data_IF_585106718102
#
_entry.id   IF_585106718102
#
_cell.length_a   1.000
_cell.length_b   1.000
_cell.length_c   1.000
_cell.angle_alpha   90.00
_cell.angle_beta   90.00
_cell.angle_gamma   90.00
#
_symmetry.space_group_name_H-M   'P 1'
#
loop_
_entity.id
_entity.type
_entity.pdbx_description
1 polymer ?
#
# COMPACT_ATOMS: atom_id res chain seq x y z
N UNK A 1 -28.99 -51.15 7.33
CA UNK A 1 -28.10 -50.99 7.84
C UNK A 1 -26.80 -51.85 8.51
N UNK A 2 -25.74 -51.58 8.27
CA UNK A 2 -24.81 -52.31 9.11
C UNK A 2 -23.84 -51.65 9.52
N UNK A 3 -23.88 -51.20 10.85
CA UNK A 3 -23.18 -50.70 11.92
C UNK A 3 -22.06 -51.65 12.32
N UNK A 4 -20.91 -50.83 12.27
CA UNK A 4 -19.58 -51.90 12.87
C UNK A 4 -19.22 -52.19 11.85
N UNK A 5 -18.11 -51.25 10.90
CA UNK A 5 -16.88 -51.61 10.21
C UNK A 5 -16.37 -50.29 11.18
N UNK A 6 -15.35 -50.59 12.06
CA UNK A 6 -14.56 -49.82 12.87
C UNK A 6 -13.54 -49.88 12.06
N UNK A 7 -12.93 -49.40 11.13
CA UNK A 7 -11.78 -49.47 10.78
C UNK A 7 -10.43 -49.49 11.76
N UNK A 8 -9.95 -50.52 11.92
CA UNK A 8 -9.03 -51.00 12.01
C UNK A 8 -8.12 -50.13 11.86
N UNK A 9 -7.34 -49.11 12.25
CA UNK A 9 -6.03 -48.31 12.20
C UNK A 9 -4.36 -48.85 12.14
N UNK A 10 -4.62 -49.77 11.29
CA UNK A 10 -3.13 -49.81 11.06
C UNK A 10 -2.53 -49.16 11.31
N UNK A 11 -2.06 -49.00 12.61
CA UNK A 11 -0.59 -48.21 13.46
C UNK A 11 0.63 -48.44 12.15
N UNK A 12 0.53 -47.87 11.13
CA UNK A 12 1.35 -47.48 10.31
C UNK A 12 3.01 -46.76 10.61
N UNK A 13 3.88 -46.71 10.03
CA UNK A 13 4.83 -46.43 10.52
C UNK A 13 4.88 -44.58 11.08
N UNK A 14 5.40 -44.21 12.50
CA UNK A 14 5.58 -42.40 12.13
C UNK A 14 5.82 -42.16 11.32
N UNK A 15 6.77 -41.81 10.48
CA UNK A 15 6.77 -41.90 8.90
C UNK A 15 5.41 -41.72 8.17
N UNK A 16 4.99 -43.07 8.22
CA UNK A 16 3.29 -42.96 7.35
C UNK A 16 2.21 -42.08 8.15
N UNK A 17 1.92 -41.90 9.20
CA UNK A 17 1.66 -40.96 9.82
C UNK A 17 1.64 -39.27 9.67
N UNK A 18 3.30 -38.75 9.46
CA UNK A 18 3.55 -37.68 9.19
C UNK A 18 3.28 -37.34 7.82
N UNK A 19 3.63 -38.57 7.22
CA UNK A 19 3.47 -38.15 5.19
C UNK A 19 1.43 -38.19 4.64
N UNK A 20 0.44 -38.70 5.67
CA UNK A 20 -0.89 -38.74 5.61
C UNK A 20 -0.98 -37.28 6.15
N UNK A 21 -0.86 -36.75 6.95
CA UNK A 21 -1.02 -35.48 7.67
C UNK A 21 -0.18 -33.98 6.83
N UNK A 22 0.34 -34.30 6.12
CA UNK A 22 0.93 -33.65 5.31
C UNK A 22 0.01 -33.50 3.73
N UNK A 23 -0.95 -34.55 3.81
CA UNK A 23 -1.78 -34.53 2.38
C UNK A 23 -3.08 -33.91 2.19
N UNK A 24 -3.32 -33.63 3.60
CA UNK A 24 -4.61 -33.09 3.87
C UNK A 24 -4.86 -30.95 3.34
N UNK A 25 -3.97 -30.49 3.94
CA UNK A 25 -4.11 -29.03 3.92
C UNK A 25 -3.51 -28.26 3.00
N UNK A 26 -4.12 -28.08 1.67
CA UNK A 26 -4.51 -27.00 0.67
C UNK A 26 -4.78 -25.69 1.94
N UNK A 27 -4.22 -25.00 2.11
CA UNK A 27 -4.60 -23.77 2.50
C UNK A 27 -5.51 -22.79 2.23
N UNK A 28 -6.10 -22.11 3.27
CA UNK A 28 -7.46 -21.90 2.61
C UNK A 28 -7.48 -20.47 1.32
N UNK A 29 -8.32 -20.35 0.80
CA UNK A 29 -8.44 -19.63 -0.07
C UNK A 29 -8.13 -18.28 0.30
N UNK A 30 -7.20 -17.17 -0.48
CA UNK A 30 -7.10 -16.17 -0.45
C UNK A 30 -8.05 -15.05 -0.52
N UNK A 31 -9.02 -14.00 0.49
CA UNK A 31 -9.91 -13.62 0.13
C UNK A 31 -9.40 -11.72 0.52
N UNK A 32 -10.12 -10.90 -0.02
CA UNK A 32 -9.75 -9.47 0.36
C UNK A 32 -9.46 -9.18 2.11
N UNK A 33 -9.99 -9.96 2.70
CA UNK A 33 -9.91 -9.79 4.03
C UNK A 33 -8.87 -10.18 4.86
N UNK A 34 -8.43 -11.71 4.50
CA UNK A 34 -7.69 -11.82 4.55
C UNK A 34 -6.28 -11.73 4.19
N UNK A 35 -6.03 -11.03 3.25
CA UNK A 35 -4.85 -10.41 2.60
C UNK A 35 -4.74 -9.16 3.29
N UNK A 36 -5.48 -8.95 3.60
CA UNK A 36 -5.50 -7.49 4.22
C UNK A 36 -4.33 -7.82 6.21
N UNK A 37 -4.73 -9.04 6.64
CA UNK A 37 -3.79 -9.76 7.60
C UNK A 37 -2.45 -9.67 7.50
N UNK A 38 -2.16 -9.53 5.88
CA UNK A 38 -0.43 -9.60 5.84
C UNK A 38 0.51 -8.49 5.90
N UNK A 39 0.77 -8.18 6.77
CA UNK A 39 1.81 -7.01 7.17
C UNK A 39 2.22 -6.26 6.09
N UNK A 40 3.16 -7.01 5.03
CA UNK A 40 3.87 -6.13 4.04
C UNK A 40 2.95 -5.75 2.93
N UNK A 41 1.49 -6.82 2.62
CA UNK A 41 0.71 -6.12 1.91
C UNK A 41 -0.11 -5.13 2.53
N UNK A 42 -0.48 -4.90 3.33
CA UNK A 42 -0.68 -3.80 4.21
C UNK A 42 -0.51 -2.85 4.51
N UNK A 43 0.88 -2.85 4.80
CA UNK A 43 1.95 -1.88 4.75
C UNK A 43 2.27 -0.87 3.55
N UNK A 44 2.48 -1.66 2.24
CA UNK A 44 2.65 -1.45 0.79
C UNK A 44 1.57 -0.36 0.24
N UNK A 45 0.24 -1.15 0.38
CA UNK A 45 -1.07 -0.62 0.29
C UNK A 45 -1.41 1.11 0.92
N UNK A 46 -0.82 0.79 2.09
CA UNK A 46 -1.35 2.03 3.12
C UNK A 46 0.16 2.93 2.79
N UNK A 47 0.92 2.89 2.46
CA UNK A 47 1.69 3.82 2.05
C UNK A 47 1.45 4.62 0.58
N UNK A 48 1.17 3.21 -0.35
CA UNK A 48 1.62 4.39 -1.38
C UNK A 48 -0.08 4.71 -1.43
N UNK A 49 -1.16 4.62 -0.86
CA UNK A 49 -2.12 5.06 -0.81
C UNK A 49 -2.32 6.53 -0.03
N UNK A 50 -1.48 6.39 1.28
CA UNK A 50 -1.42 8.31 1.54
C UNK A 50 -0.63 8.71 1.08
N UNK A 51 0.45 8.72 0.52
CA UNK A 51 1.50 9.49 0.01
C UNK A 51 0.69 9.80 -0.90
N UNK A 52 -0.77 9.18 -2.10
CA UNK A 52 -1.01 10.06 -3.09
C UNK A 52 -1.63 10.75 -1.96
N UNK A 53 -2.58 10.57 -1.39
CA UNK A 53 -3.86 11.27 -0.56
C UNK A 53 -3.12 12.62 0.19
N UNK A 54 -2.05 12.57 0.42
CA UNK A 54 -1.71 13.96 1.34
C UNK A 54 -1.34 14.79 -0.08
N UNK A 55 -0.95 14.52 -1.27
CA UNK A 55 -0.95 15.61 -2.46
C UNK A 55 -1.82 16.79 -2.11
N UNK A 56 -1.51 17.98 -1.77
CA UNK A 56 -2.87 18.80 -2.48
C UNK A 56 -3.71 18.95 -3.86
N UNK A 57 -4.74 19.19 -4.04
CA UNK A 57 -5.48 18.78 -5.00
C UNK A 57 -5.44 20.50 -5.50
N UNK A 58 -4.76 20.70 -6.57
CA UNK A 58 -4.82 22.88 -7.37
C UNK A 58 -5.76 22.10 -8.39
N UNK A 59 -6.46 23.18 -9.18
CA UNK A 59 -7.19 23.02 -9.91
C UNK A 59 -6.72 24.44 -10.51
N UNK A 60 -6.44 24.13 -11.96
CA UNK A 60 -5.79 24.89 -12.67
C UNK A 60 -6.87 25.02 -14.52
N UNK A 61 -6.42 26.26 -14.99
CA UNK A 61 -7.18 26.47 -16.09
C UNK A 61 -5.94 27.03 -17.19
N UNK A 62 -6.05 25.93 -18.48
CA UNK A 62 -5.13 26.42 -19.71
C UNK A 62 -5.68 27.86 -19.96
N UNK A 63 -4.27 28.91 -20.62
CA UNK A 63 -5.11 30.06 -20.99
C UNK A 63 -4.39 29.61 -22.55
N UNK A 64 -5.47 30.08 -23.51
CA UNK A 64 -4.79 29.64 -25.15
C UNK A 64 -4.49 30.51 -25.34
N UNK A 65 -2.95 29.95 -26.45
CA UNK A 65 -1.99 31.02 -26.93
C UNK A 65 -0.90 31.31 -26.14
N UNK A 66 -0.83 30.52 -24.93
CA UNK A 66 -0.10 30.92 -23.26
C UNK A 66 0.46 29.63 -23.19
N UNK A 67 1.20 29.00 -23.40
CA UNK A 67 1.64 27.65 -21.99
C UNK A 67 1.69 27.60 -20.64
N UNK A 68 0.78 28.73 -19.88
CA UNK A 68 0.69 28.54 -19.06
C UNK A 68 -0.70 28.62 -18.19
N UNK A 69 -0.33 27.71 -17.37
CA UNK A 69 -1.35 27.31 -16.27
C UNK A 69 -1.74 28.11 -14.82
N UNK A 70 -3.30 28.63 -15.00
CA UNK A 70 -3.16 29.65 -14.00
C UNK A 70 -4.08 28.65 -12.97
N UNK A 71 -3.59 29.14 -11.98
CA UNK A 71 -4.47 28.98 -10.57
C UNK A 71 -6.13 29.20 -10.68
N UNK A 72 -6.71 28.43 -10.47
CA UNK A 72 -8.44 28.92 -10.00
C UNK A 72 -8.92 28.21 -8.78
N UNK A 73 -9.82 28.70 -8.09
CA UNK A 73 -10.26 28.39 -7.12
C UNK A 73 -10.82 27.01 -7.11
N UNK A 74 -10.60 25.89 -6.41
CA UNK A 74 -11.10 24.26 -6.28
C UNK A 74 -12.59 24.48 -5.72
N UNK A 75 -13.28 23.38 -6.75
CA UNK A 75 -14.57 23.74 -6.44
C UNK A 75 -14.83 22.70 -5.63
N UNK A 76 -16.03 22.50 -5.00
CA UNK A 76 -16.27 21.80 -3.59
C UNK A 76 -15.98 20.17 -3.55
N UNK A 77 -16.04 19.89 -4.78
CA UNK A 77 -15.98 18.72 -5.48
C UNK A 77 -14.39 18.13 -5.22
N UNK A 78 -13.57 19.11 -5.00
CA UNK A 78 -11.82 18.98 -5.12
C UNK A 78 -11.41 19.39 -3.97
N UNK A 79 -12.76 19.73 -2.58
CA UNK A 79 -12.35 20.02 -1.55
C UNK A 79 -12.93 18.71 -0.57
N UNK A 80 -14.38 18.37 -0.74
CA UNK A 80 -14.91 17.21 -0.25
C UNK A 80 -15.83 16.98 -0.75
N UNK A 81 -15.51 15.52 -1.54
CA UNK A 81 -16.13 14.76 -2.81
C UNK A 81 -17.17 13.93 -2.26
N UNK A 82 -16.99 13.39 -0.99
CA UNK A 82 -18.21 12.75 -0.40
C UNK A 82 -18.69 13.00 0.96
N UNK A 83 -20.44 12.75 0.99
CA UNK A 83 -21.24 12.69 2.02
C UNK A 83 -21.26 12.08 2.68
N UNK A 84 -20.15 10.98 2.28
CA UNK A 84 -20.60 9.57 3.55
C UNK A 84 -20.53 10.04 4.72
N UNK A 85 -20.83 9.50 5.95
CA UNK A 85 -20.37 9.31 7.21
C UNK A 85 -21.59 10.07 8.43
N UNK A 86 -22.28 10.44 7.60
CA UNK A 86 -23.80 11.44 7.95
C UNK A 86 -23.30 12.43 9.26
N UNK A 87 -22.08 13.75 8.43
CA UNK A 87 -22.14 14.87 9.26
C UNK A 87 -20.32 14.86 9.41
N UNK A 88 -19.78 13.29 8.98
CA UNK A 88 -18.59 13.39 8.63
C UNK A 88 -18.13 13.06 7.71
N UNK A 89 -18.20 14.11 6.40
CA UNK A 89 -17.44 13.86 5.63
C UNK A 89 -16.12 13.98 5.10
N UNK A 90 -15.68 12.97 4.23
CA UNK A 90 -14.77 12.70 3.92
C UNK A 90 -13.87 14.15 3.26
N UNK A 91 -12.93 14.55 3.65
CA UNK A 91 -11.98 15.52 2.79
C UNK A 91 -11.21 14.93 1.47
N UNK A 92 -10.84 15.66 0.90
CA UNK A 92 -9.89 15.14 -0.66
C UNK A 92 -9.15 14.17 -0.61
N UNK A 93 -8.35 14.86 0.32
CA UNK A 93 -6.86 13.89 0.44
C UNK A 93 -7.23 12.12 1.01
N UNK A 94 -7.97 12.36 2.13
CA UNK A 94 -9.25 11.15 2.78
C UNK A 94 -9.57 9.75 1.72
N UNK A 95 -10.42 10.87 0.33
CA UNK A 95 -10.96 10.03 -0.44
C UNK A 95 -10.15 9.65 -1.43
N UNK A 96 -9.04 10.35 -1.35
CA UNK A 96 -7.98 9.95 -2.59
C UNK A 96 -7.32 8.82 -1.90
N UNK A 97 -6.74 8.77 -0.70
CA UNK A 97 -6.34 7.77 -0.26
C UNK A 97 -7.31 6.28 0.16
N UNK A 98 -8.67 6.32 0.51
CA UNK A 98 -9.28 5.26 0.26
C UNK A 98 -9.68 4.84 -1.01
N UNK A 99 -10.14 5.68 -2.20
CA UNK A 99 -10.37 5.29 -3.27
C UNK A 99 -8.60 4.77 -4.35
N UNK A 100 -7.26 5.40 -3.49
CA UNK A 100 -6.22 4.62 -4.42
C UNK A 100 -6.11 3.39 -3.64
N UNK A 101 -6.44 3.09 -2.16
CA UNK A 101 -6.52 1.75 -2.11
C UNK A 101 -6.90 0.93 -2.70
N UNK A 102 -8.51 1.17 -2.86
CA UNK A 102 -9.32 -0.06 -3.90
C UNK A 102 -8.59 0.24 -5.61
N UNK A 103 -7.97 1.18 -5.64
CA UNK A 103 -7.49 0.84 -6.70
C UNK A 103 -6.08 -0.15 -7.00
N UNK A 104 -5.49 0.02 -6.06
CA UNK A 104 -4.07 -1.08 -5.26
C UNK A 104 -4.74 -2.46 -4.90
N UNK A 105 -6.06 -3.02 -4.79
CA UNK A 105 -6.18 -3.47 -4.33
C UNK A 105 -7.45 -4.20 -5.31
N UNK A 106 -8.06 -4.05 -6.21
CA UNK A 106 -9.33 -4.41 -6.94
C UNK A 106 -8.38 -4.04 -8.70
N UNK A 107 -8.05 -3.13 -8.60
CA UNK A 107 -7.20 -2.55 -10.08
C UNK A 107 -8.33 -1.67 -10.50
N UNK A 108 -9.66 -1.37 -9.79
CA UNK A 108 -10.81 -0.85 -10.08
C UNK A 108 -11.13 -0.21 -8.87
N UNK A 109 -11.58 0.81 -8.85
CA UNK A 109 -12.74 1.37 -7.85
C UNK A 109 -13.63 2.34 -8.08
N UNK A 110 -14.86 2.18 -7.63
CA UNK A 110 -16.71 2.78 -7.75
C UNK A 110 -17.23 3.64 -6.86
N UNK A 111 -17.68 4.56 -7.17
CA UNK A 111 -18.39 5.64 -6.28
C UNK A 111 -20.09 5.68 -7.00
N UNK A 112 -20.52 5.95 -6.14
CA UNK A 112 -21.65 6.67 -6.22
C UNK A 112 -21.85 7.84 -6.89
N UNK A 113 -22.26 8.30 -7.37
CA UNK A 113 -22.54 10.21 -7.79
C UNK A 113 -23.87 10.31 -7.28
N UNK A 114 -24.01 11.25 -5.86
CA UNK A 114 -24.89 11.09 -4.99
C UNK A 114 -25.74 12.77 -5.65
N UNK A 115 -24.78 13.80 -5.74
CA UNK A 115 -25.10 14.95 -6.66
C UNK A 115 -24.25 15.32 -7.99
N UNK A 116 -25.17 16.17 -8.91
CA UNK A 116 -24.12 16.82 -9.66
C UNK A 116 -24.26 18.39 -9.80
N UNK A 117 -23.31 18.98 -10.12
CA UNK A 117 -23.19 20.47 -10.79
C UNK A 117 -24.38 20.78 -11.72
N UNK A 118 -24.05 22.02 -11.63
CA UNK A 118 -25.01 22.93 -12.79
C UNK A 118 -24.43 22.51 -14.25
N UNK A 119 -23.10 21.70 -14.34
CA UNK A 119 -22.87 21.30 -15.61
C UNK A 119 -23.40 19.74 -15.95
N UNK A 120 -23.71 19.35 -14.53
CA UNK A 120 -24.34 17.88 -14.60
C UNK A 120 -23.33 17.18 -14.16
N UNK A 121 -21.99 17.73 -14.05
CA UNK A 121 -20.64 17.20 -13.51
C UNK A 121 -20.98 16.34 -12.52
N UNK A 122 -19.79 15.22 -11.86
CA UNK A 122 -20.25 14.76 -10.46
C UNK A 122 -19.84 15.97 -9.21
N UNK A 123 -20.72 16.27 -8.47
CA UNK A 123 -20.55 16.73 -7.11
C UNK A 123 -20.21 16.67 -6.35
N UNK A 124 -20.80 15.45 -5.58
CA UNK A 124 -20.67 14.33 -4.65
C UNK A 124 -20.39 13.10 -4.91
N UNK A 125 -19.50 11.71 -4.54
CA UNK A 125 -19.11 10.86 -5.53
C UNK A 125 -19.06 9.97 -4.10
N UNK A 126 -19.43 9.23 -3.24
CA UNK A 126 -19.44 8.46 -2.44
C UNK A 126 -18.45 6.54 -3.05
N UNK A 127 -17.59 6.83 -2.43
CA UNK A 127 -16.97 5.46 -2.69
C UNK A 127 -17.69 4.26 -2.07
N UNK A 128 -18.11 3.42 -2.97
CA UNK A 128 -18.33 2.12 -3.00
C UNK A 128 -17.57 1.00 -2.77
N UNK A 129 -17.43 -0.07 -1.45
CA UNK A 129 -17.04 -1.19 -1.35
C UNK A 129 -17.00 -2.39 -2.56
N UNK A 130 -15.59 -2.66 -3.25
CA UNK A 130 -15.71 -2.97 -4.47
C UNK A 130 -16.01 -5.12 -4.12
N UNK A 131 -16.07 -5.06 -2.91
CA UNK A 131 -16.51 -5.88 -2.30
C UNK A 131 -17.67 -6.58 -2.66
N UNK A 132 -18.55 -5.78 -2.73
CA UNK A 132 -19.95 -5.98 -2.82
C UNK A 132 -20.44 -5.44 -4.14
N UNK A 133 -19.42 -5.11 -4.97
CA UNK A 133 -19.38 -4.48 -6.36
C UNK A 133 -19.71 -5.71 -7.53
N UNK A 134 -20.24 -5.60 -8.55
CA UNK A 134 -20.16 -5.99 -10.30
C UNK A 134 -19.95 -4.65 -10.96
N UNK A 135 -19.03 -5.12 -11.90
CA UNK A 135 -19.20 -4.41 -13.19
C UNK A 135 -20.23 -5.32 -14.29
N UNK A 136 -20.86 -4.99 -14.93
CA UNK A 136 -21.76 -5.64 -16.56
C UNK A 136 -20.91 -5.39 -17.54
N UNK A 137 -20.66 -6.26 -18.04
CA UNK A 137 -19.69 -5.76 -19.21
C UNK A 137 -20.24 -6.69 -21.02
N UNK A 138 -20.57 -5.90 -21.95
CA UNK A 138 -20.63 -6.43 -22.83
C UNK A 138 -20.03 -6.06 -23.85
N UNK A 139 -18.69 -7.10 -23.93
CA UNK A 139 -17.73 -6.53 -25.04
C UNK A 139 -16.77 -5.81 -24.17
N UNK A 140 -16.22 -4.66 -25.39
CA UNK A 140 -15.28 -3.39 -24.54
C UNK A 140 -16.23 -2.83 -24.09
N UNK A 141 -17.55 -2.76 -23.40
CA UNK A 141 -18.07 -1.87 -23.09
C UNK A 141 -18.55 -2.22 -21.13
N UNK A 142 -18.21 -1.35 -20.82
CA UNK A 142 -19.38 -1.38 -19.49
C UNK A 142 -20.66 -1.23 -20.00
N UNK A 143 -22.02 -1.57 -19.48
CA UNK A 143 -23.26 -1.68 -19.73
C UNK A 143 -24.18 -1.51 -18.03
N UNK A 144 -23.48 -1.38 -17.13
CA UNK A 144 -24.19 -0.85 -16.35
C UNK A 144 -23.28 -1.77 -14.77
N UNK A 145 -23.91 -1.42 -13.54
CA UNK A 145 -22.86 -2.03 -12.10
C UNK A 145 -24.25 -2.46 -10.84
N UNK A 146 -23.78 -3.73 -9.99
CA UNK A 146 -24.39 -3.61 -9.32
C UNK A 146 -23.44 -3.08 -7.93
N UNK A 147 -24.54 -2.38 -6.95
CA UNK A 147 -23.26 -1.73 -5.55
C UNK A 147 -24.50 -2.84 -4.66
N UNK A 148 -23.74 -3.27 -4.06
CA UNK A 148 -24.84 -4.34 -3.05
C UNK A 148 -25.95 -4.87 -3.50
N UNK A 149 -27.09 -4.36 -3.26
CA UNK A 149 -28.72 -5.43 -3.82
C UNK A 149 -28.96 -4.53 -4.81
N UNK A 150 -28.80 -3.33 -5.64
CA UNK A 150 -29.39 -2.56 -6.41
C UNK A 150 -28.07 -2.47 -7.52
N UNK A 151 -28.84 -2.43 -8.85
CA UNK A 151 -28.35 -1.92 -10.24
C UNK A 151 -28.50 -0.85 -10.48
N UNK A 152 -27.57 -0.15 -11.12
CA UNK A 152 -26.86 1.10 -11.31
C UNK A 152 -26.93 1.12 -12.96
N UNK A 153 -27.03 2.73 -13.60
CA UNK A 153 -26.64 2.70 -14.94
C UNK A 153 -25.50 3.02 -14.79
N UNK A 154 -24.35 3.40 -16.10
CA UNK A 154 -23.21 3.71 -16.00
C UNK A 154 -23.07 5.44 -15.97
N UNK A 155 -24.50 6.36 -15.66
CA UNK A 155 -24.37 7.77 -15.50
C UNK A 155 -23.94 7.71 -13.97
N UNK A 156 -24.88 6.65 -13.48
CA UNK A 156 -25.01 6.90 -11.94
C UNK A 156 -23.51 6.89 -11.25
N UNK A 157 -22.78 5.75 -11.48
CA UNK A 157 -21.57 5.61 -10.77
C UNK A 157 -20.48 5.99 -11.69
N UNK A 158 -19.27 6.57 -10.81
CA UNK A 158 -18.18 7.00 -11.65
C UNK A 158 -17.26 5.57 -11.26
N UNK A 159 -16.28 4.97 -12.44
CA UNK A 159 -15.29 4.28 -12.56
C UNK A 159 -14.10 4.56 -12.59
N UNK A 160 -13.56 4.05 -11.64
CA UNK A 160 -11.87 4.32 -12.16
C UNK A 160 -11.23 2.99 -11.98
N UNK A 161 -10.28 3.14 -12.78
CA UNK A 161 -9.22 1.98 -13.03
C UNK A 161 -7.78 1.87 -13.43
N UNK A 162 -7.22 1.11 -12.84
CA UNK A 162 -5.54 0.99 -12.78
C UNK A 162 -5.42 -0.61 -13.56
N UNK A 163 -4.07 -0.60 -13.95
CA UNK A 163 -3.66 -1.48 -14.81
C UNK A 163 -4.88 -2.69 -15.56
N UNK A 164 -4.97 -1.81 -16.77
CA UNK A 164 -6.23 -1.63 -17.74
C UNK A 164 -5.51 -2.74 -19.36
N UNK A 165 -5.53 -3.68 -19.41
CA UNK A 165 -5.36 -4.56 -20.39
C UNK A 165 -5.99 -3.74 -21.97
N UNK A 166 -5.10 -3.57 -22.62
CA UNK A 166 -5.48 -3.14 -24.06
C UNK A 166 -7.09 -4.42 -24.60
N UNK A 167 -7.88 -3.24 -24.92
CA UNK A 167 -9.31 -3.99 -25.64
C UNK A 167 -10.35 -3.94 -23.91
N UNK A 168 -9.85 -4.17 -22.75
CA UNK A 168 -10.78 -4.48 -21.54
C UNK A 168 -10.76 -3.07 -21.09
N UNK A 169 -12.50 -3.12 -20.99
CA UNK A 169 -13.14 -2.09 -20.28
C UNK A 169 -12.91 -1.98 -18.77
N UNK A 170 -12.36 -2.77 -17.95
CA UNK A 170 -11.87 -3.34 -16.43
C UNK A 170 -10.08 -3.43 -16.62
N UNK A 171 -10.11 -2.50 -15.49
CA UNK A 171 -8.85 -3.17 -14.54
C UNK A 171 -8.41 -4.40 -14.02
N UNK A 172 -7.30 -4.78 -14.18
CA UNK A 172 -6.24 -6.01 -13.47
C UNK A 172 -6.74 -5.87 -11.83
N UNK A 173 -6.80 -6.66 -11.10
CA UNK A 173 -6.88 -6.77 -10.14
C UNK A 173 -5.36 -7.47 -9.18
N UNK A 174 -4.73 -6.53 -8.51
CA UNK A 174 -3.34 -6.78 -8.02
C UNK A 174 -3.56 -7.91 -6.96
N UNK A 175 -4.80 -7.60 -6.07
CA UNK A 175 -4.98 -8.89 -5.00
C UNK A 175 -5.06 -10.22 -5.58
N UNK A 176 -5.60 -10.26 -7.07
CA UNK A 176 -5.68 -11.59 -7.19
C UNK A 176 -4.89 -11.91 -8.08
N UNK A 177 -3.47 -11.44 -8.81
CA UNK A 177 -2.31 -11.61 -9.42
C UNK A 177 -1.62 -12.21 -8.17
N UNK A 178 -1.83 -11.42 -6.66
CA UNK A 178 -0.49 -11.17 -6.00
C UNK A 178 -1.14 -13.00 -4.62
N UNK A 179 -2.32 -13.35 -5.36
CA UNK A 179 -3.44 -14.49 -4.71
C UNK A 179 -2.28 -15.72 -4.06
N UNK A 180 -1.54 -16.29 -5.15
CA UNK A 180 -0.84 -17.29 -4.67
C UNK A 180 0.63 -17.18 -3.49
N UNK A 181 0.95 -15.63 -3.53
CA UNK A 181 2.05 -15.59 -2.80
C UNK A 181 1.22 -14.76 -1.73
N UNK A 182 0.70 -14.33 -1.46
CA UNK A 182 -0.38 -14.41 -0.43
C UNK A 182 -0.43 -15.51 0.39
N UNK A 183 -1.13 -16.56 -0.38
CA UNK A 183 -1.40 -17.49 0.44
C UNK A 183 -0.56 -18.06 0.87
N UNK A 184 1.37 -18.27 0.69
CA UNK A 184 2.02 -18.82 0.69
C UNK A 184 2.63 -18.36 2.12
N UNK A 185 2.86 -16.81 2.19
CA UNK A 185 2.86 -16.72 3.28
C UNK A 185 1.79 -15.86 4.59
N UNK A 186 0.45 -16.38 4.48
CA UNK A 186 -0.41 -16.43 5.01
C UNK A 186 -0.40 -18.06 5.88
N UNK A 187 -0.08 -18.98 4.99
CA UNK A 187 -0.18 -20.78 5.30
C UNK A 187 0.93 -20.77 6.09
N UNK A 188 2.46 -20.28 5.64
CA UNK A 188 3.38 -20.04 6.59
C UNK A 188 3.26 -19.44 8.05
N UNK A 189 2.33 -18.59 8.40
CA UNK A 189 2.22 -17.88 9.52
C UNK A 189 1.45 -18.93 9.87
N UNK A 190 0.66 -19.20 9.72
CA UNK A 190 -0.34 -20.44 10.45
C UNK A 190 0.01 -21.44 10.53
N UNK A 191 0.53 -21.95 9.96
CA UNK A 191 2.02 -23.07 10.21
C UNK A 191 3.04 -22.71 11.83
N UNK A 192 3.59 -21.79 11.76
CA UNK A 192 4.65 -21.10 12.33
C UNK A 192 3.82 -20.47 14.11
N UNK A 193 2.74 -20.29 13.87
CA UNK A 193 1.38 -20.51 15.07
C UNK A 193 1.02 -21.90 15.53
N UNK A 194 0.56 -22.80 15.01
CA UNK A 194 0.58 -23.83 14.95
C UNK A 194 1.26 -24.82 15.56
N UNK A 195 3.19 -24.32 14.64
CA UNK A 195 3.87 -24.73 15.63
C UNK A 195 4.02 -24.80 17.44
N UNK A 196 4.30 -23.40 17.19
CA UNK A 196 4.74 -22.57 18.43
C UNK A 196 3.46 -23.13 19.79
N UNK A 197 2.02 -23.44 19.16
CA UNK A 197 0.73 -23.80 20.17
C UNK A 197 1.20 -25.26 20.02
N UNK A 198 2.57 -26.20 19.67
CA UNK A 198 2.82 -27.57 19.08
C UNK A 198 1.89 -28.73 19.08
N UNK A 199 1.05 -28.31 18.07
CA UNK A 199 -0.11 -28.60 16.98
C UNK A 199 -0.04 -29.00 15.61
N UNK A 200 1.26 -28.83 15.09
CA UNK A 200 1.79 -28.71 13.93
C UNK A 200 2.99 -30.39 13.53
N UNK A 201 3.66 -30.53 14.74
CA UNK A 201 4.83 -32.00 14.63
C UNK A 201 5.04 -32.42 15.98
N UNK A 202 4.40 -33.68 16.58
CA UNK A 202 4.67 -34.47 17.93
C UNK A 202 5.82 -33.82 18.54
N UNK A 203 5.88 -33.40 19.64
CA UNK A 203 6.73 -32.95 20.34
C UNK A 203 8.07 -33.92 20.19
N UNK A 204 7.78 -35.11 20.27
CA UNK A 204 8.69 -36.17 20.49
C UNK A 204 8.04 -37.82 20.53
N UNK A 205 8.47 -38.53 20.14
CA UNK A 205 8.36 -40.19 20.62
C UNK A 205 8.49 -40.74 21.63
N UNK A 206 7.34 -41.62 22.54
CA UNK A 206 8.01 -42.06 23.45
C UNK A 206 7.59 -43.71 22.81
N UNK A 207 9.67 -44.01 22.92
CA UNK A 207 9.51 -45.50 22.61
C UNK A 207 9.65 -46.33 24.17
N UNK A 208 8.75 -47.69 23.51
CA UNK A 208 8.57 -48.63 25.05
C UNK A 208 9.74 -49.81 24.30
N UNK A 209 10.54 -50.17 25.11
CA UNK A 209 11.68 -51.10 24.69
C UNK A 209 11.56 -52.41 25.34
N UNK A 210 10.47 -52.63 25.57
CA UNK A 210 10.13 -54.08 26.07
C UNK A 210 9.45 -55.05 25.50
N UNK A 211 8.62 -54.74 24.23
CA UNK A 211 8.68 -55.86 23.24
C UNK A 211 6.78 -54.94 22.56
N UNK A 212 5.61 -56.13 21.90
CA UNK A 212 4.65 -55.21 21.73
C UNK A 212 3.89 -54.90 22.95
N UNK A 213 3.48 -53.26 22.24
CA UNK A 213 2.33 -52.47 23.04
C UNK A 213 1.23 -52.43 22.93
N UNK A 214 0.41 -52.96 23.44
CA UNK A 214 -1.23 -52.75 23.75
C UNK A 214 -1.62 -51.71 23.15
N UNK A 215 -2.95 -51.56 22.24
CA UNK A 215 -3.77 -50.15 21.92
C UNK A 215 -4.03 -49.40 23.26
N UNK A 216 -4.60 -50.24 23.85
CA UNK A 216 -5.56 -49.84 25.26
C UNK A 216 -4.10 -49.44 26.46
N UNK A 217 -2.83 -49.79 26.49
CA UNK A 217 -2.04 -49.60 27.31
C UNK A 217 -1.22 -48.60 26.95
N UNK A 218 -0.80 -48.36 25.28
CA UNK A 218 -0.71 -46.86 24.98
C UNK A 218 -1.21 -45.66 25.32
N UNK A 219 -2.23 -45.98 24.94
CA UNK A 219 -3.71 -45.05 25.20
C UNK A 219 -3.24 -44.78 26.83
N UNK A 220 -3.15 -45.08 27.77
CA UNK A 220 -3.17 -45.30 29.10
C UNK A 220 -1.85 -44.53 29.29
N UNK A 221 -0.76 -44.99 28.84
CA UNK A 221 0.43 -44.01 29.06
C UNK A 221 0.75 -42.76 28.15
N UNK A 222 0.72 -42.60 27.14
CA UNK A 222 -0.22 -41.13 26.35
C UNK A 222 -1.04 -40.32 27.28
N UNK A 223 -2.04 -40.98 27.89
CA UNK A 223 -2.81 -39.35 28.57
C UNK A 223 -2.27 -39.41 30.01
N UNK A 224 -1.72 -40.13 30.62
CA UNK A 224 -0.61 -39.88 31.47
C UNK A 224 0.31 -39.08 31.62
N UNK A 225 1.25 -39.52 30.36
CA UNK A 225 2.32 -38.57 30.19
C UNK A 225 1.86 -37.03 30.09
N UNK A 226 0.94 -36.84 29.01
CA UNK A 226 0.09 -35.43 28.84
C UNK A 226 -0.47 -35.23 30.10
N UNK A 227 -0.97 -35.66 30.89
CA UNK A 227 -1.73 -35.33 32.34
C UNK A 227 -0.32 -34.51 33.22
N UNK A 228 0.57 -35.37 32.99
CA UNK A 228 1.61 -34.62 33.91
C UNK A 228 2.48 -33.88 33.57
N UNK A 229 2.46 -33.81 31.60
CA UNK A 229 3.46 -32.49 31.20
C UNK A 229 2.65 -31.14 31.59
N UNK A 230 1.32 -31.44 31.63
CA UNK A 230 0.01 -30.21 31.76
C UNK A 230 0.01 -29.84 33.26
N UNK A 231 0.07 -30.78 34.15
CA UNK A 231 -0.09 -30.25 35.00
C UNK A 231 1.62 -29.92 35.94
N UNK A 232 2.84 -30.18 35.19
CA UNK A 232 3.79 -30.07 35.59
C UNK A 232 4.01 -30.99 36.57
N UNK A 233 3.46 -32.32 37.09
CA UNK A 233 3.59 -33.60 38.39
C UNK A 233 4.95 -33.98 37.73
N UNK A 234 5.54 -34.71 38.58
CA UNK A 234 6.64 -35.57 37.93
C UNK A 234 6.02 -36.79 37.30
N UNK A 235 6.34 -36.96 36.04
CA UNK A 235 6.05 -38.34 35.27
C UNK A 235 6.46 -39.74 35.98
N UNK A 236 6.14 -40.18 36.95
CA UNK A 236 6.27 -41.66 37.11
C UNK A 236 5.90 -43.03 36.17
N UNK A 237 6.88 -43.10 35.32
CA UNK A 237 6.99 -44.45 34.69
C UNK A 237 8.01 -45.66 35.33
N UNK A 238 7.66 -47.00 34.18
CA UNK A 238 9.07 -47.73 34.64
C UNK A 238 10.03 -47.54 33.58
N UNK A 239 11.22 -48.60 33.89
CA UNK A 239 12.25 -48.59 33.52
C UNK A 239 12.51 -47.95 31.81
N UNK A 240 11.60 -48.56 31.26
CA UNK A 240 11.81 -49.36 29.95
C UNK A 240 11.54 -48.11 28.89
N UNK A 241 11.03 -47.07 29.23
CA UNK A 241 10.56 -46.16 28.45
C UNK A 241 11.79 -44.78 27.78
N UNK A 242 12.17 -44.70 26.61
CA UNK A 242 12.90 -43.67 26.13
C UNK A 242 12.05 -42.27 25.36
N UNK A 243 12.28 -41.09 25.64
CA UNK A 243 11.60 -39.81 25.05
C UNK A 243 12.62 -39.63 24.12
N UNK A 244 12.11 -39.04 23.22
CA UNK A 244 13.24 -38.78 21.89
C UNK A 244 12.63 -37.51 21.45
N UNK A 245 12.54 -36.46 21.58
CA UNK A 245 12.64 -35.06 20.68
C UNK A 245 13.10 -34.84 19.93
N UNK A 246 11.75 -34.57 18.96
CA UNK A 246 12.33 -33.85 17.39
C UNK A 246 12.93 -32.51 17.57
N UNK A 247 14.40 -32.37 17.49
CA UNK A 247 15.06 -30.73 17.71
C UNK A 247 14.85 -30.10 15.93
N UNK A 248 14.30 -28.59 16.19
CA UNK A 248 13.50 -28.04 15.18
C UNK A 248 14.57 -27.09 14.53
N UNK A 249 16.32 -27.24 14.75
CA UNK A 249 16.87 -25.97 14.36
C UNK A 249 17.10 -25.75 13.36
N UNK A 250 17.06 -26.46 12.21
CA UNK A 250 17.97 -26.29 11.06
C UNK A 250 16.36 -26.03 10.05
N UNK A 251 15.38 -26.31 9.92
CA UNK A 251 14.57 -25.54 9.05
C UNK A 251 14.01 -24.57 9.73
N UNK A 252 14.27 -23.61 10.68
CA UNK A 252 13.86 -22.33 11.15
C UNK A 252 14.56 -21.35 10.24
N UNK A 253 15.72 -21.55 9.56
CA UNK A 253 16.16 -20.57 9.25
C UNK A 253 16.18 -20.44 7.71
N UNK A 254 15.38 -21.31 6.97
CA UNK A 254 15.19 -21.57 5.89
C UNK A 254 13.53 -20.93 5.68
N UNK A 255 12.76 -21.17 6.88
CA UNK A 255 11.40 -20.59 7.03
C UNK A 255 11.59 -19.55 6.64
N UNK A 256 12.90 -18.58 7.39
CA UNK A 256 12.28 -17.40 8.04
C UNK A 256 12.80 -16.40 6.34
N UNK A 257 13.67 -16.74 5.98
CA UNK A 257 14.40 -16.93 4.29
C UNK A 257 12.82 -16.47 3.56
N UNK A 258 12.35 -17.83 3.77
CA UNK A 258 11.36 -18.22 2.53
C UNK A 258 9.84 -16.64 3.20
N UNK A 259 10.11 -16.32 4.90
CA UNK A 259 9.59 -15.22 4.76
C UNK A 259 9.79 -14.08 4.52
N UNK A 260 10.70 -13.38 4.19
CA UNK A 260 11.46 -12.53 3.90
C UNK A 260 11.03 -12.01 1.79
N UNK A 261 11.60 -13.38 1.42
CA UNK A 261 11.62 -13.30 -0.01
C UNK A 261 9.51 -13.34 -0.17
N UNK A 262 8.77 -14.07 0.43
CA UNK A 262 7.10 -13.72 0.43
C UNK A 262 6.70 -12.49 0.40
N UNK A 263 7.52 -12.02 1.63
CA UNK A 263 6.92 -10.60 1.50
C UNK A 263 7.71 -9.36 1.05
N UNK A 264 8.99 -9.67 -0.25
CA UNK A 264 8.92 -8.88 -1.17
C UNK A 264 8.71 -9.19 -2.03
N UNK A 265 8.06 -10.00 -2.67
CA UNK A 265 7.35 -10.73 -3.97
C UNK A 265 5.90 -10.13 -3.53
N UNK A 266 5.54 -9.91 -2.25
CA UNK A 266 3.80 -9.07 -2.42
C UNK A 266 4.10 -7.87 -2.26
N UNK A 267 5.15 -7.19 -2.28
CA UNK A 267 5.16 -5.76 -2.13
C UNK A 267 5.31 -5.76 -3.77
N UNK A 268 5.92 -6.43 -4.38
CA UNK A 268 6.31 -5.84 -6.04
C UNK A 268 4.78 -5.78 -6.64
N UNK A 269 4.03 -6.50 -6.57
CA UNK A 269 2.67 -6.91 -6.70
C UNK A 269 2.05 -5.16 -6.82
N UNK A 270 2.34 -4.59 -5.54
CA UNK A 270 1.61 -3.27 -5.14
C UNK A 270 2.90 -2.53 -5.77
N UNK A 271 3.85 -2.53 -6.39
CA UNK A 271 4.65 -1.81 -6.99
C UNK A 271 5.25 -0.81 -5.98
N UNK A 272 5.51 -1.41 -4.51
CA UNK A 272 6.53 -0.21 -3.61
C UNK A 272 7.53 -0.84 -3.50
N UNK A 273 8.91 -0.47 -3.42
CA UNK A 273 10.20 -1.48 -2.67
C UNK A 273 9.67 -1.81 -1.18
N UNK A 274 10.26 -3.16 -1.15
CA UNK A 274 10.18 -3.37 0.17
C UNK A 274 10.89 -2.76 1.25
N UNK A 275 12.44 -2.42 1.06
CA UNK A 275 12.81 -1.16 1.67
C UNK A 275 11.56 -0.19 2.49
N UNK A 276 11.21 0.31 1.42
CA UNK A 276 10.03 1.71 2.08
C UNK A 276 8.64 1.03 3.18
N UNK A 277 8.90 -0.27 3.35
CA UNK A 277 7.96 -0.63 4.46
C UNK A 277 8.76 -2.15 4.96
N UNK A 278 9.72 -1.66 5.08
CA UNK A 278 10.82 -1.98 6.50
C UNK A 278 11.02 -3.73 6.33
N UNK A 279 10.67 -4.16 4.66
CA UNK A 279 11.50 -5.92 4.53
C UNK A 279 12.48 -5.52 4.11
N UNK A 280 13.14 -6.70 5.36
CA UNK A 280 14.88 -6.42 4.86
C UNK A 280 15.26 -6.83 3.43
N UNK A 281 16.13 -6.41 2.64
CA UNK A 281 16.54 -6.59 1.78
C UNK A 281 18.18 -6.91 1.69
N UNK A 282 18.57 -7.93 1.35
CA UNK A 282 20.07 -8.45 1.58
C UNK A 282 20.89 -8.07 0.89
N UNK A 283 22.00 -7.57 1.51
CA UNK A 283 23.32 -7.42 0.77
C UNK A 283 23.71 -5.75 0.71
N UNK A 284 22.56 -4.78 1.67
CA UNK A 284 22.83 -3.68 1.14
C UNK A 284 23.44 -2.89 3.15
N UNK A 285 24.09 -2.78 3.01
CA UNK A 285 24.51 -1.19 4.11
C UNK A 285 23.66 -0.15 4.10
N UNK A 286 22.93 0.15 4.90
CA UNK A 286 22.22 1.61 4.76
C UNK A 286 22.87 2.84 4.96
N UNK A 287 22.95 2.82 4.00
CA UNK A 287 23.72 4.82 3.61
C UNK A 287 22.90 5.78 3.22
N UNK A 288 23.47 7.24 4.14
CA UNK A 288 21.88 8.50 4.14
C UNK A 288 22.51 8.40 2.66
N UNK A 289 23.07 8.25 1.84
CA UNK A 289 22.75 8.74 0.48
C UNK A 289 21.77 7.80 -0.70
N UNK A 290 22.27 6.58 -0.01
CA UNK A 290 21.49 5.36 -0.55
C UNK A 290 19.98 5.29 -0.08
N UNK A 291 19.57 6.07 1.18
CA UNK A 291 18.15 5.81 1.43
C UNK A 291 17.81 6.83 0.64
N UNK A 292 18.10 8.50 0.39
CA UNK A 292 17.93 9.43 -0.70
C UNK A 292 17.21 9.10 -1.87
N UNK A 293 18.30 8.33 -2.43
CA UNK A 293 18.18 7.81 -4.30
C UNK A 293 16.84 6.60 -4.05
N UNK A 294 16.26 5.75 -2.77
CA UNK A 294 15.30 5.37 -3.03
C UNK A 294 14.49 5.85 -2.49
N UNK A 295 14.18 6.95 -1.85
CA UNK A 295 12.77 7.60 -1.60
C UNK A 295 12.79 8.42 -3.12
N UNK A 296 13.41 9.05 -3.47
CA UNK A 296 13.50 9.57 -4.83
C UNK A 296 13.03 8.02 -5.99
N UNK A 297 13.46 7.30 -5.97
CA UNK A 297 13.35 6.34 -6.73
C UNK A 297 11.72 6.05 -6.60
N UNK A 298 10.88 5.67 -5.40
CA UNK A 298 9.44 5.75 -5.19
C UNK A 298 8.47 6.71 -5.60
N UNK A 299 9.08 8.10 -5.19
CA UNK A 299 8.34 8.80 -6.25
C UNK A 299 8.34 8.87 -7.20
N UNK A 300 9.44 8.53 -8.23
CA UNK A 300 9.63 9.06 -9.80
C UNK A 300 9.18 8.10 -10.25
N UNK A 301 9.16 6.42 -9.72
CA UNK A 301 8.60 5.09 -10.45
C UNK A 301 7.58 4.63 -10.00
N UNK A 302 7.49 4.89 -8.64
CA UNK A 302 6.10 3.80 -8.15
C UNK A 302 5.09 4.97 -7.94
N UNK A 303 5.31 6.51 -7.60
CA UNK A 303 4.35 7.21 -7.36
C UNK A 303 3.87 7.93 -8.62
N UNK A 304 4.47 8.49 -9.73
CA UNK A 304 4.14 9.61 -10.94
C UNK A 304 3.11 8.82 -11.53
N UNK A 305 2.89 7.78 -12.33
CA UNK A 305 1.87 7.13 -12.98
C UNK A 305 0.97 7.44 -12.35
N UNK A 306 0.59 6.64 -10.92
CA UNK A 306 -0.41 6.74 -10.44
C UNK A 306 -0.83 8.14 -10.06
N UNK A 307 -0.11 8.91 -9.61
CA UNK A 307 -0.54 10.68 -9.84
C UNK A 307 -0.81 11.04 -10.69
N UNK A 308 -0.50 10.99 -11.48
CA UNK A 308 -1.16 11.37 -13.35
C UNK A 308 -2.49 10.99 -13.76
N UNK A 309 -2.60 9.59 -13.23
CA UNK A 309 -3.99 8.72 -13.85
C UNK A 309 -4.70 9.61 -12.54
N UNK A 310 -4.39 9.74 -11.64
CA UNK A 310 -5.30 10.61 -10.40
C UNK A 310 -6.14 11.71 -10.91
N UNK A 311 -4.75 13.05 -11.57
CA UNK A 311 -5.29 13.65 -12.30
C UNK A 311 -5.98 13.80 -13.25
N UNK A 312 -5.88 12.80 -14.32
CA UNK A 312 -6.65 13.03 -15.11
C UNK A 312 -8.35 12.43 -15.04
N UNK A 313 -8.75 11.38 -13.79
CA UNK A 313 -9.77 11.18 -13.70
C UNK A 313 -10.06 12.19 -13.59
N UNK A 314 -10.03 13.07 -11.78
CA UNK A 314 -9.98 13.92 -11.17
C UNK A 314 -10.67 15.58 -12.11
N UNK A 315 -10.01 15.54 -13.21
CA UNK A 315 -10.17 16.49 -14.41
C UNK A 315 -11.75 16.02 -14.83
N UNK A 316 -12.10 15.24 -14.78
CA UNK A 316 -13.16 14.85 -16.04
C UNK A 316 -14.16 15.29 -15.11
N UNK A 317 -14.10 15.42 -13.70
CA UNK A 317 -15.43 16.09 -13.23
C UNK A 317 -14.94 17.92 -13.15
N UNK A 318 -14.50 18.42 -13.82
CA UNK A 318 -14.30 19.43 -14.16
C UNK A 318 -14.66 20.07 -15.25
N UNK A 319 -15.58 21.01 -15.71
CA UNK A 319 -15.39 21.83 -16.64
C UNK A 319 -14.40 22.23 -17.08
N UNK A 320 -14.28 22.10 -18.93
CA UNK A 320 -13.69 22.12 -19.21
C UNK A 320 -13.15 23.73 -20.05
N UNK A 321 -12.14 24.36 -19.99
CA UNK A 321 -10.88 23.95 -20.04
C UNK A 321 -10.10 23.42 -18.75
N UNK A 322 -10.58 23.58 -17.40
CA UNK A 322 -10.14 23.57 -16.06
C UNK A 322 -9.71 21.86 -16.13
N UNK A 323 -8.58 21.81 -15.27
CA UNK A 323 -7.91 20.58 -14.81
C UNK A 323 -7.63 20.18 -13.66
N UNK A 324 -7.11 19.40 -12.83
CA UNK A 324 -6.64 19.12 -11.86
C UNK A 324 -5.19 18.50 -11.93
N UNK A 325 -4.11 19.04 -10.90
CA UNK A 325 -2.76 18.76 -10.77
C UNK A 325 -2.89 18.38 -9.19
N UNK A 326 -1.93 17.08 -8.72
CA UNK A 326 -2.01 16.86 -7.73
C UNK A 326 -0.22 17.14 -7.01
N UNK A 327 -0.37 18.10 -6.73
CA UNK A 327 1.03 18.76 -6.01
C UNK A 327 2.22 17.98 -5.46
N UNK A 328 3.34 17.59 -6.33
CA UNK A 328 4.04 16.57 -5.52
C UNK A 328 5.25 17.13 -4.41
N UNK A 329 5.06 18.40 -5.15
CA UNK A 329 6.80 19.13 -4.23
C UNK A 329 6.21 19.21 -2.93
N UNK A 330 4.92 18.89 -2.53
CA UNK A 330 4.59 18.84 -1.15
C UNK A 330 5.21 17.67 -0.45
N UNK A 331 5.90 17.10 -1.27
CA UNK A 331 6.38 15.50 -0.21
C UNK A 331 7.61 16.11 0.07
N UNK A 332 8.18 17.12 -0.53
CA UNK A 332 9.45 17.83 0.11
C UNK A 332 9.41 18.74 1.38
N UNK A 333 8.01 19.10 1.36
CA UNK A 333 7.92 19.87 3.38
C UNK A 333 8.66 19.04 4.40
N UNK A 334 8.49 17.59 4.53
CA UNK A 334 9.44 17.00 5.26
C UNK A 334 10.83 17.24 5.11
N UNK A 335 11.66 17.70 4.27
CA UNK A 335 12.59 17.78 3.89
C UNK A 335 13.49 19.30 3.73
N UNK A 336 13.13 19.86 4.73
CA UNK A 336 13.27 21.20 4.69
C UNK A 336 14.80 21.70 3.47
N UNK A 337 15.94 20.94 4.18
CA UNK A 337 17.22 21.18 3.86
C UNK A 337 17.14 21.54 2.09
N UNK A 338 16.31 20.04 1.05
CA UNK A 338 16.96 20.21 0.04
C UNK A 338 15.47 21.00 -1.02
N UNK A 339 14.43 21.46 -0.20
CA UNK A 339 13.32 22.47 -0.57
C UNK A 339 14.32 23.72 -0.52
N UNK A 340 15.13 24.14 0.61
CA UNK A 340 15.63 25.14 0.35
C UNK A 340 16.72 25.76 -0.19
N UNK A 341 17.29 24.32 -0.41
CA UNK A 341 18.45 24.42 -1.53
C UNK A 341 18.35 24.53 -3.26
N UNK A 342 17.06 24.01 -3.35
CA UNK A 342 15.91 24.25 -4.61
C UNK A 342 15.45 25.60 -4.91
N UNK A 343 15.04 26.37 -3.97
CA UNK A 343 15.02 27.62 -3.93
C UNK A 343 16.02 28.50 -4.29
N UNK A 344 16.84 28.61 -3.18
CA UNK A 344 18.43 29.33 -3.63
C UNK A 344 18.53 28.93 -4.80
N UNK A 345 18.83 27.97 -5.71
CA UNK A 345 18.99 27.80 -6.60
C UNK A 345 18.15 28.12 -8.06
N UNK A 346 17.03 28.47 -7.86
CA UNK A 346 15.77 28.85 -8.44
C UNK A 346 16.36 30.56 -8.65
N UNK A 347 16.72 31.03 -7.12
CA UNK A 347 16.55 32.84 -6.88
C UNK A 347 18.46 32.98 -7.54
N UNK A 348 19.18 32.20 -7.67
CA UNK A 348 20.35 32.12 -7.58
C UNK A 348 20.13 32.40 -9.53
N UNK A 349 19.84 31.67 -9.90
CA UNK A 349 19.56 31.40 -11.66
C UNK A 349 18.75 32.08 -12.07
N UNK A 350 18.00 32.71 -11.38
CA UNK A 350 17.53 34.30 -11.87
C UNK A 350 15.94 33.53 -12.88
N UNK A 351 15.79 32.19 -11.96
CA UNK A 351 14.26 31.93 -12.19
C UNK A 351 12.83 32.03 -11.50
N UNK A 352 12.99 32.81 -10.23
CA UNK A 352 12.33 32.82 -9.26
C UNK A 352 12.23 34.37 -8.45
N UNK A 353 11.84 35.27 -8.49
CA UNK A 353 12.49 36.80 -7.62
C UNK A 353 11.87 36.24 -6.52
N UNK A 354 13.17 36.81 -5.60
CA UNK A 354 12.92 37.13 -4.33
C UNK A 354 11.78 37.32 -3.53
N UNK A 355 10.85 38.44 -3.81
CA UNK A 355 9.44 38.61 -3.55
C UNK A 355 8.44 37.12 -3.90
N UNK A 356 8.61 36.56 -4.97
CA UNK A 356 7.87 35.55 -5.01
C UNK A 356 8.20 33.76 -4.44
N UNK A 357 9.42 33.88 -4.23
CA UNK A 357 9.83 32.72 -3.20
C UNK A 357 9.23 32.90 -1.39
N UNK A 358 9.00 34.67 -1.15
CA UNK A 358 8.68 34.63 0.09
C UNK A 358 7.36 34.62 0.06
N UNK A 359 6.61 34.95 -0.84
CA UNK A 359 5.16 34.64 -1.08
C UNK A 359 5.14 33.29 -0.83
N UNK A 360 5.87 32.29 -1.66
CA UNK A 360 5.78 30.63 -1.67
C UNK A 360 6.09 30.12 -0.32
N UNK A 361 6.44 30.91 0.94
CA UNK A 361 6.91 30.69 2.06
C UNK A 361 6.05 31.40 2.90
N UNK A 362 4.91 32.05 2.81
CA UNK A 362 4.18 32.44 3.39
C UNK A 362 4.61 33.77 4.29
N UNK A 363 5.80 34.18 3.72
CA UNK A 363 6.66 35.65 4.16
C UNK A 363 5.85 37.02 3.15
N UNK A 364 5.55 37.78 3.98
CA UNK A 364 5.73 39.35 3.56
C UNK A 364 6.48 39.64 2.44
N UNK A 365 6.52 40.80 1.72
CA UNK A 365 7.55 41.13 0.50
C UNK A 365 8.35 41.98 1.77
N UNK A 366 9.39 42.33 1.11
CA UNK A 366 10.29 43.23 1.98
C UNK A 366 10.18 44.56 2.78
N UNK A 367 10.47 44.84 3.53
CA UNK A 367 9.96 46.12 3.83
C UNK A 367 11.02 47.39 2.78
N UNK A 368 11.28 48.68 3.00
CA UNK A 368 11.97 49.24 2.44
C UNK A 368 12.55 49.00 3.49
N UNK A 369 12.88 49.49 4.93
CA UNK A 369 13.72 49.56 5.87
C UNK A 369 14.48 48.07 5.77
N UNK A 370 14.42 46.95 5.34
CA UNK A 370 14.69 45.79 5.04
C UNK A 370 15.54 45.79 3.90
N UNK A 371 15.24 45.92 2.67
CA UNK A 371 15.95 46.58 1.42
C UNK A 371 17.17 46.83 1.85
N UNK A 372 17.16 48.47 2.74
CA UNK A 372 18.07 49.32 2.50
C UNK A 372 19.13 48.49 3.77
N UNK A 373 19.05 47.92 4.73
CA UNK A 373 19.45 46.57 5.38
C UNK A 373 20.61 45.94 4.54
N UNK A 374 19.59 45.83 3.70
CA UNK A 374 20.46 44.24 2.94
C UNK A 374 21.42 45.21 2.22
N UNK A 375 21.28 46.41 1.56
CA UNK A 375 22.25 47.07 0.78
C UNK A 375 23.21 47.72 1.38
N UNK A 376 22.69 48.22 2.92
CA UNK A 376 23.97 48.60 3.45
C UNK A 376 24.82 46.86 4.16
N UNK A 377 24.77 46.15 4.04
CA UNK A 377 25.13 44.82 4.02
C UNK A 377 25.98 44.22 3.17
N UNK A 378 26.03 44.95 1.47
CA UNK A 378 26.30 44.78 0.41
C UNK A 378 25.60 43.27 -0.13
N UNK A 379 24.92 43.01 0.34
CA UNK A 379 24.23 41.54 0.08
C UNK A 379 23.67 41.48 -1.12
N UNK A 380 22.82 42.90 -1.61
CA UNK A 380 22.62 43.11 -2.91
C UNK A 380 23.57 43.92 -4.12
N UNK A 381 23.77 43.15 -4.74
CA UNK A 381 24.75 44.43 -5.43
C UNK A 381 24.11 45.74 -6.18
N UNK A 382 24.95 46.71 -5.85
CA UNK A 382 24.82 48.05 -6.64
C UNK A 382 23.88 47.66 -7.92
N UNK A 383 22.95 48.57 -8.26
CA UNK A 383 22.62 48.59 -9.51
C UNK A 383 23.81 49.06 -10.28
N UNK A 384 23.86 48.31 -11.34
CA UNK A 384 25.27 48.86 -12.51
C UNK A 384 25.12 50.76 -12.88
N UNK A 385 26.03 51.53 -12.41
CA UNK A 385 26.04 52.94 -12.30
C UNK A 385 25.93 52.86 -14.30
N UNK A 386 25.09 53.19 -15.03
CA UNK A 386 25.36 53.57 -16.37
C UNK A 386 26.29 54.75 -16.67
N UNK A 387 27.27 53.93 -16.84
CA UNK A 387 28.24 55.68 -17.60
C UNK A 387 27.57 56.27 -18.48
N UNK A 388 27.81 57.69 -18.36
CA UNK A 388 27.09 58.55 -19.24
C UNK A 388 27.42 58.75 -20.62
N UNK A 389 26.77 58.29 -21.81
CA UNK A 389 27.52 57.77 -23.15
C UNK A 389 28.33 59.17 -23.60
N UNK A 390 29.39 59.28 -23.54
CA UNK A 390 29.99 60.38 -24.34
C UNK A 390 29.17 60.62 -25.78
N UNK A 391 28.83 62.15 -25.80
CA UNK A 391 28.55 62.43 -27.17
C UNK A 391 29.58 62.55 -27.65
N UNK A 392 29.83 61.80 -29.10
CA UNK A 392 31.16 61.96 -29.81
C UNK A 392 30.45 63.00 -31.23
N UNK A 393 30.97 64.59 -30.74
CA UNK A 393 30.82 65.56 -31.68
C UNK A 393 31.86 65.34 -33.34
N UNK A 394 30.46 65.21 -34.26
CA UNK A 394 31.06 65.70 -35.53
C UNK A 394 31.48 67.34 -35.52
N UNK A 395 33.03 67.60 -35.62
CA UNK A 395 33.06 68.08 -36.77
C UNK A 395 34.57 68.36 -36.53
#
# INVERSE_FOLDING_TARGET
>A
MSLLRRDQVAYGTPQEWLARSRASRLGAPVTSTSAMRNSAYWAALRLRSELIGMLPVDTYRRIAGENIDVDVPSPMSMVQPSSYGAGQPMGIGQWISSTQMDLDRFGNCLGLIVARDAFGLPAVVDPVPFEDAAIHTKGSKVVGYRLGRSDYTTIEVWHERAYVPAGSPIGLSPLAAAAWSLQASLSAQAFAIAWFQGSAVPSGELVWNKGELDAVQAETHKRRFMTAVQSGEPFVHGKDWTYNSFGAKASEAAFLDQQKGAASDVCRYIGVPGDMVDVPVDGSSVTYANVTQRNLQLMVINLNAPIVRRETALSQWLPRPRFVKLNSDALLRMDPQQREQILLSRVAGKVLAPSEERALNNLPPFTPEQIDEMKTLQIIGEPAKQQPKTTGGIQ
#
